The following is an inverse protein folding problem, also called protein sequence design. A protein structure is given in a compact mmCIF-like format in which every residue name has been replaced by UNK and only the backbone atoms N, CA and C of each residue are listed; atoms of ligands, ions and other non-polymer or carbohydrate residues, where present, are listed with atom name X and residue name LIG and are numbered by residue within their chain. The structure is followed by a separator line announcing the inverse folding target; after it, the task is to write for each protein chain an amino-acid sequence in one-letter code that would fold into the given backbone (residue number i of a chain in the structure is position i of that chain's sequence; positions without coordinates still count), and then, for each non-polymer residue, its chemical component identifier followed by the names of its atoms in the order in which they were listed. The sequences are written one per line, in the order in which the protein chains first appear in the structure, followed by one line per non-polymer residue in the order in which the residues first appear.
data_IF_879300293121
#
_entry.id   IF_879300293121
#
_cell.length_a   1.000
_cell.length_b   1.000
_cell.length_c   1.000
_cell.angle_alpha   90.00
_cell.angle_beta   90.00
_cell.angle_gamma   90.00
#
_symmetry.space_group_name_H-M   'P 1'
#
loop_
_entity.id
_entity.type
_entity.pdbx_description
1 polymer ?
#
# COMPACT_ATOMS: atom_id res chain seq x y z
N UNK A 1 -5.54 24.03 -25.13
CA UNK A 1 -5.49 22.45 -25.40
C UNK A 1 -3.99 21.90 -24.52
N UNK A 2 -3.54 21.81 -23.26
CA UNK A 2 -2.57 22.00 -22.51
C UNK A 2 -2.01 20.05 -23.64
N UNK A 3 -1.01 19.88 -23.43
CA UNK A 3 -0.33 18.65 -23.75
C UNK A 3 -0.85 17.47 -22.63
N UNK A 4 -1.30 16.37 -23.34
CA UNK A 4 -1.54 15.82 -22.07
C UNK A 4 -0.47 14.54 -21.99
N UNK A 5 -0.07 14.51 -20.93
CA UNK A 5 0.94 13.73 -20.13
C UNK A 5 0.81 12.21 -20.74
N UNK A 6 1.63 11.61 -21.64
CA UNK A 6 1.53 10.64 -21.82
C UNK A 6 1.18 9.69 -21.07
N UNK A 7 0.03 9.16 -20.98
CA UNK A 7 -0.56 8.41 -20.35
C UNK A 7 -0.07 6.45 -20.20
N UNK A 8 0.65 6.68 -21.18
CA UNK A 8 1.65 5.04 -21.68
C UNK A 8 2.78 5.17 -21.95
N UNK A 9 3.49 5.98 -21.18
CA UNK A 9 5.00 6.07 -21.03
C UNK A 9 5.46 6.01 -19.50
N UNK A 10 5.74 5.06 -18.93
CA UNK A 10 7.13 4.98 -17.82
C UNK A 10 6.58 5.37 -16.82
N UNK A 11 5.99 4.95 -16.12
CA UNK A 11 5.45 5.44 -14.37
C UNK A 11 6.96 6.13 -13.80
N UNK A 12 8.91 5.46 -14.24
CA UNK A 12 9.89 5.98 -13.73
C UNK A 12 10.47 6.57 -14.72
N UNK A 13 11.18 8.35 -14.38
CA UNK A 13 11.92 8.84 -15.19
C UNK A 13 13.23 8.30 -16.06
N UNK A 14 13.40 7.45 -15.27
CA UNK A 14 14.83 6.82 -16.00
C UNK A 14 15.01 5.10 -15.55
N UNK A 15 15.81 4.86 -16.46
CA UNK A 15 15.54 3.28 -16.84
C UNK A 15 16.50 2.98 -15.47
N UNK A 16 17.29 3.50 -14.87
CA UNK A 16 17.81 2.83 -13.46
C UNK A 16 16.97 2.68 -12.36
N UNK A 17 16.01 3.70 -12.44
CA UNK A 17 14.64 4.24 -11.94
C UNK A 17 14.12 2.42 -11.64
N UNK A 18 13.59 2.26 -12.90
CA UNK A 18 12.81 1.27 -13.21
C UNK A 18 13.23 0.14 -13.00
N UNK A 19 14.51 -0.38 -13.19
CA UNK A 19 15.89 -1.30 -12.47
C UNK A 19 15.39 -1.26 -11.12
N UNK A 20 15.63 -0.30 -11.01
CA UNK A 20 15.92 -0.52 -9.42
C UNK A 20 14.50 -1.28 -8.51
N UNK A 21 13.25 -0.25 -9.04
CA UNK A 21 12.32 -0.83 -8.65
C UNK A 21 11.21 -2.29 -8.58
N UNK A 22 12.37 -3.07 -10.12
CA UNK A 22 11.56 -4.31 -10.51
C UNK A 22 12.86 -5.00 -9.38
N UNK A 23 14.35 -4.91 -9.33
CA UNK A 23 14.80 -5.49 -8.32
C UNK A 23 14.18 -5.79 -6.89
N UNK A 24 13.52 -4.73 -6.48
CA UNK A 24 13.22 -4.16 -5.05
C UNK A 24 11.71 -5.21 -5.34
N UNK A 25 10.59 -4.97 -6.09
CA UNK A 25 9.59 -5.67 -6.11
C UNK A 25 9.38 -6.94 -6.72
N UNK A 26 10.78 -7.71 -7.55
CA UNK A 26 10.47 -8.99 -7.65
C UNK A 26 10.91 -9.53 -5.83
N UNK A 27 12.29 -8.91 -5.25
CA UNK A 27 12.36 -9.40 -3.46
C UNK A 27 11.36 -9.64 -2.98
N UNK A 28 10.76 -8.17 -3.35
CA UNK A 28 9.43 -8.39 -2.65
C UNK A 28 8.26 -9.72 -2.48
N UNK A 29 7.89 -9.59 -3.86
CA UNK A 29 7.08 -10.57 -4.54
C UNK A 29 8.01 -12.22 -3.75
N UNK A 30 9.35 -12.49 -4.07
CA UNK A 30 9.64 -13.49 -3.17
C UNK A 30 9.14 -13.91 -1.87
N UNK A 31 9.87 -13.03 -1.31
CA UNK A 31 9.71 -12.94 0.24
C UNK A 31 8.39 -13.31 0.44
N UNK A 32 7.10 -12.80 -0.18
CA UNK A 32 5.85 -13.38 0.25
C UNK A 32 5.49 -14.68 -0.61
N UNK A 33 6.04 -14.79 -0.69
CA UNK A 33 5.60 -16.63 -2.32
C UNK A 33 6.26 -17.51 -1.17
N UNK A 34 7.69 -17.12 -0.41
CA UNK A 34 8.41 -18.14 0.57
C UNK A 34 7.65 -17.81 2.04
N UNK A 35 6.23 -16.91 2.20
CA UNK A 35 5.87 -16.80 3.29
C UNK A 35 5.23 -18.14 3.89
N UNK A 36 5.35 -19.20 4.73
CA UNK A 36 4.77 -20.23 4.85
C UNK A 36 3.08 -20.09 5.32
N UNK A 37 2.61 -19.07 5.89
CA UNK A 37 1.59 -18.81 6.40
C UNK A 37 1.01 -18.79 5.17
N UNK A 38 -1.02 -19.62 5.97
CA UNK A 38 -1.93 -19.90 4.85
C UNK A 38 -2.67 -18.27 4.29
N UNK A 39 -2.62 -18.70 3.11
CA UNK A 39 -3.51 -17.59 2.54
C UNK A 39 -4.42 -16.97 3.30
N UNK A 40 -4.88 -15.65 3.57
CA UNK A 40 -6.52 -15.50 4.26
C UNK A 40 -7.36 -14.94 3.68
N UNK A 41 -8.46 -15.58 4.29
CA UNK A 41 -9.82 -15.80 3.49
C UNK A 41 -10.20 -14.21 2.96
N UNK A 42 -10.23 -13.60 1.61
CA UNK A 42 -10.82 -12.43 1.64
C UNK A 42 -12.09 -11.31 2.86
N UNK A 43 -13.02 -12.39 3.43
CA UNK A 43 -13.74 -11.61 4.72
C UNK A 43 -12.87 -11.07 5.43
N UNK A 44 -11.65 -12.10 6.07
CA UNK A 44 -11.10 -12.11 7.07
C UNK A 44 -10.08 -10.42 6.84
N UNK A 45 -9.87 -10.68 5.84
CA UNK A 45 -8.78 -9.25 5.40
C UNK A 45 -9.84 -7.89 5.28
N UNK A 46 -10.91 -7.77 4.75
CA UNK A 46 -12.01 -7.00 4.70
C UNK A 46 -12.32 -6.76 6.64
N UNK A 47 -12.50 -7.27 7.27
CA UNK A 47 -12.83 -7.17 8.50
C UNK A 47 -11.70 -6.82 9.47
N UNK A 48 -10.32 -6.71 8.77
CA UNK A 48 -9.23 -6.22 9.36
C UNK A 48 -9.17 -5.03 9.09
N UNK A 49 -9.08 -4.60 7.55
CA UNK A 49 -9.52 -3.23 6.84
C UNK A 49 -10.62 -2.51 7.87
N UNK A 50 -11.62 -2.91 7.80
CA UNK A 50 -12.66 -2.18 8.68
C UNK A 50 -12.35 -1.92 10.11
N UNK A 51 -12.01 -2.85 11.09
CA UNK A 51 -11.16 -2.45 12.33
C UNK A 51 -9.65 -1.17 12.26
N UNK A 52 -9.19 -1.23 11.53
CA UNK A 52 -7.94 -0.13 10.67
C UNK A 52 -8.85 1.05 10.64
N UNK A 53 -9.66 1.47 9.85
CA UNK A 53 -10.21 2.61 9.70
C UNK A 53 -11.08 3.34 10.52
N UNK A 54 -12.05 1.97 10.99
CA UNK A 54 -12.97 2.49 12.26
C UNK A 54 -11.73 2.87 13.83
N UNK A 55 -10.63 2.51 13.77
CA UNK A 55 -9.28 2.76 14.42
C UNK A 55 -8.76 4.18 14.20
N UNK A 56 -8.84 4.29 13.04
CA UNK A 56 -8.52 5.96 12.91
C UNK A 56 -9.35 7.06 12.59
N UNK A 57 -10.91 6.66 12.69
CA UNK A 57 -11.50 7.35 12.91
C UNK A 57 -11.92 8.29 14.05
N UNK A 58 -11.84 7.04 14.99
CA UNK A 58 -11.88 7.32 16.52
C UNK A 58 -10.90 7.83 17.01
N UNK A 59 -9.34 7.67 16.30
CA UNK A 59 -8.27 8.71 16.48
C UNK A 59 -9.00 10.20 15.99
N UNK A 60 -9.32 10.16 15.08
CA UNK A 60 -9.18 11.58 14.79
C UNK A 60 -10.74 12.71 15.38
N UNK A 61 -12.09 11.51 16.11
CA UNK A 61 -13.03 12.13 16.60
C UNK A 61 -12.59 12.92 17.99
N UNK A 62 -11.70 12.32 19.05
CA UNK A 62 -10.90 12.72 19.91
C UNK A 62 -10.03 13.27 19.63
N UNK A 63 -10.25 14.84 19.52
CA UNK A 63 -8.93 15.77 19.88
C UNK A 63 -8.94 16.21 20.82
N UNK A 64 -9.56 15.82 21.97
CA UNK A 64 -8.81 16.51 23.59
C UNK A 64 -9.35 15.24 24.79
N UNK A 65 -8.86 14.03 24.39
CA UNK A 65 -8.78 12.98 25.64
C UNK A 65 -7.11 13.15 26.29
N UNK A 66 -6.76 14.24 26.23
CA UNK A 66 -5.22 14.87 26.85
C UNK A 66 -4.79 16.01 27.70
N UNK A 67 -6.02 16.00 28.49
CA UNK A 67 -5.69 16.82 29.40
C UNK A 67 -6.57 16.39 30.71
N UNK A 68 -6.10 15.97 31.38
CA UNK A 68 -6.30 15.40 33.39
C UNK A 68 -5.55 14.27 33.93
#
# INVERSE_FOLDING_TARGET
MGPIPSSILSEFETEEQAASYDRWFRARVQASLDDPRPAVSHQRVMARIDAIIETARRRQQDPQGGES
#
